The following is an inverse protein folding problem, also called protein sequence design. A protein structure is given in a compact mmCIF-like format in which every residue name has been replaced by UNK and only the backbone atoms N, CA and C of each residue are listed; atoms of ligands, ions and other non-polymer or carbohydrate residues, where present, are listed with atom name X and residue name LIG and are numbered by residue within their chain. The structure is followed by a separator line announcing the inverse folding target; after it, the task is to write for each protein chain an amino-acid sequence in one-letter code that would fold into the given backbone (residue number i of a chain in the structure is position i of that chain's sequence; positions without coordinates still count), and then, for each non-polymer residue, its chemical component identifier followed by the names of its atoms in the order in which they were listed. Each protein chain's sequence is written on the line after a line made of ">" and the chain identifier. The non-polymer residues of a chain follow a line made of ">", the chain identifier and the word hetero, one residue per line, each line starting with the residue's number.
data_IF_340309310870
#
_entry.id   IF_340309310870
#
_cell.length_a   1.000
_cell.length_b   1.000
_cell.length_c   1.000
_cell.angle_alpha   90.00
_cell.angle_beta   90.00
_cell.angle_gamma   90.00
#
_symmetry.space_group_name_H-M   'P 1'
#
loop_
_entity.id
_entity.type
_entity.pdbx_description
1 polymer ?
#
# COMPACT_ATOMS: atom_id res chain seq x y z
N UNK A 1 12.43 22.01 -5.79
CA UNK A 1 11.60 19.96 -5.42
C UNK A 1 11.47 19.30 -4.25
N UNK A 2 12.80 18.76 -3.92
CA UNK A 2 12.78 18.35 -2.53
C UNK A 2 12.32 18.83 -1.59
N UNK A 3 12.98 19.90 -0.92
CA UNK A 3 12.49 21.36 -0.26
C UNK A 3 10.64 21.84 -0.39
N UNK A 4 9.71 21.57 -1.36
CA UNK A 4 8.47 21.92 -1.86
C UNK A 4 8.09 20.51 -1.22
N UNK A 5 8.45 19.79 -1.66
CA UNK A 5 7.76 18.03 -1.13
C UNK A 5 7.91 17.95 0.09
N UNK A 6 8.87 18.03 0.77
CA UNK A 6 8.99 18.23 2.41
C UNK A 6 7.70 19.24 2.94
N UNK A 7 7.93 20.28 2.55
CA UNK A 7 6.92 21.54 3.13
C UNK A 7 5.26 20.89 2.54
N UNK A 8 4.89 20.24 1.61
CA UNK A 8 3.91 19.80 1.10
C UNK A 8 3.23 18.48 2.08
N UNK A 9 4.09 17.54 2.51
CA UNK A 9 4.18 16.64 3.31
C UNK A 9 3.97 16.89 4.65
N UNK A 10 4.80 17.95 5.03
CA UNK A 10 4.36 18.29 6.37
C UNK A 10 2.78 19.32 6.72
N UNK A 11 2.65 19.61 5.58
CA UNK A 11 1.44 20.47 5.43
C UNK A 11 -0.05 19.59 5.22
N UNK A 12 0.11 18.56 4.85
CA UNK A 12 -0.91 17.46 4.65
C UNK A 12 -0.61 16.80 6.51
N UNK A 13 0.44 16.60 6.94
CA UNK A 13 0.19 16.37 8.37
C UNK A 13 -0.18 17.21 9.45
N UNK A 14 -0.05 18.51 9.18
CA UNK A 14 -0.61 19.54 10.14
C UNK A 14 -1.99 19.33 10.51
N UNK A 15 -2.56 18.61 9.51
CA UNK A 15 -4.40 19.08 9.64
C UNK A 15 -4.73 17.77 10.97
N UNK A 16 -4.46 16.35 10.64
CA UNK A 16 -4.24 15.13 11.23
C UNK A 16 -3.55 15.95 13.20
N UNK A 17 -2.74 16.10 13.00
CA UNK A 17 -1.84 17.09 13.98
C UNK A 17 -2.83 17.29 14.79
N UNK A 18 -3.19 18.76 14.22
CA UNK A 18 -3.84 19.77 14.70
C UNK A 18 -5.22 19.03 15.12
N UNK A 19 -5.92 17.96 14.37
CA UNK A 19 -7.33 17.22 15.22
C UNK A 19 -6.69 16.66 16.59
N UNK A 20 -5.54 15.97 16.46
CA UNK A 20 -5.35 15.03 17.49
C UNK A 20 -4.77 15.63 18.92
N UNK A 21 -4.14 17.39 18.38
CA UNK A 21 -3.58 17.95 19.57
C UNK A 21 -4.58 18.80 20.57
N UNK A 22 -5.77 19.79 19.39
CA UNK A 22 -7.02 19.97 19.92
C UNK A 22 -8.40 19.17 20.01
N UNK A 23 -8.17 18.16 20.27
CA UNK A 23 -8.98 17.07 20.56
C UNK A 23 -9.32 17.17 22.29
N UNK A 24 -10.16 16.79 23.09
CA UNK A 24 -10.48 16.80 24.31
C UNK A 24 -9.91 15.04 24.91
N UNK A 25 -9.45 14.52 23.83
CA UNK A 25 -8.80 12.76 24.45
C UNK A 25 -7.42 13.00 25.59
N UNK A 26 -7.42 12.64 26.68
CA UNK A 26 -6.20 12.94 27.09
C UNK A 26 -5.09 11.75 26.91
N UNK A 27 -5.08 10.79 25.88
CA UNK A 27 -3.96 9.86 25.74
C UNK A 27 -3.82 10.30 23.86
N UNK A 28 -3.06 11.58 24.32
CA UNK A 28 -2.84 11.87 22.37
C UNK A 28 -2.31 10.97 21.74
N UNK A 29 -1.09 10.40 22.20
CA UNK A 29 -0.42 9.37 22.03
C UNK A 29 -1.27 8.38 21.12
N UNK A 30 -1.98 7.23 22.17
CA UNK A 30 -3.10 6.48 21.61
C UNK A 30 -3.94 6.85 20.30
N UNK A 31 -4.40 8.44 20.34
CA UNK A 31 -5.42 8.81 19.47
C UNK A 31 -4.19 9.07 17.87
N UNK A 32 -3.16 10.01 18.32
CA UNK A 32 -2.50 9.82 17.08
C UNK A 32 -2.12 8.42 16.55
N UNK A 33 -1.72 7.38 17.07
CA UNK A 33 -1.75 5.95 16.52
C UNK A 33 -3.07 5.59 16.27
N UNK A 34 -4.14 5.65 16.44
CA UNK A 34 -5.50 4.98 15.77
C UNK A 34 -5.97 6.24 14.72
N UNK A 35 -5.37 7.54 14.67
CA UNK A 35 -5.38 8.53 13.27
C UNK A 35 -4.57 8.27 12.29
N UNK A 36 -3.49 7.98 12.92
CA UNK A 36 -2.38 6.98 11.68
C UNK A 36 -2.81 5.70 11.26
N UNK A 37 -3.43 5.02 11.84
CA UNK A 37 -3.91 3.55 11.42
C UNK A 37 -4.70 3.78 10.58
N UNK A 38 -5.79 4.92 10.32
CA UNK A 38 -7.07 5.50 9.74
C UNK A 38 -6.67 6.01 8.76
N UNK A 39 -5.73 6.69 8.68
CA UNK A 39 -5.27 7.25 7.20
C UNK A 39 -4.04 6.63 6.33
N UNK A 40 -3.92 5.53 7.20
CA UNK A 40 -3.10 4.19 6.44
C UNK A 40 -4.09 3.69 5.37
N UNK A 41 -4.85 3.10 5.97
CA UNK A 41 -6.24 2.61 5.38
C UNK A 41 -6.58 3.30 4.01
N UNK A 42 -7.01 4.43 4.55
CA UNK A 42 -7.32 5.25 3.84
C UNK A 42 -6.37 5.65 2.48
N UNK A 43 -5.39 5.83 2.86
CA UNK A 43 -3.98 5.96 1.85
C UNK A 43 -4.01 4.29 0.74
N UNK A 44 -3.62 3.46 1.38
CA UNK A 44 -4.01 1.64 0.88
C UNK A 44 -5.32 2.21 0.02
N UNK A 45 -6.77 2.43 0.40
CA UNK A 45 -7.73 2.21 -0.62
C UNK A 45 -7.60 3.95 -1.71
N UNK A 46 -7.00 4.66 -1.51
CA UNK A 46 -6.73 5.61 -2.54
C UNK A 46 -5.51 5.16 -3.62
N UNK A 47 -4.65 4.23 -3.13
CA UNK A 47 -3.64 3.41 -3.90
C UNK A 47 -4.94 2.63 -4.63
N UNK A 48 -5.36 2.03 -3.97
CA UNK A 48 -6.64 1.02 -4.89
C UNK A 48 -7.40 2.14 -6.23
N UNK A 49 -7.73 3.36 -5.88
CA UNK A 49 -8.19 4.10 -6.86
C UNK A 49 -7.75 4.79 -8.23
N UNK A 50 -5.78 4.77 -7.28
CA UNK A 50 -4.68 5.31 -8.58
C UNK A 50 -4.96 4.04 -9.93
N UNK A 51 -5.11 2.63 -8.85
CA UNK A 51 -4.40 2.03 -9.69
C UNK A 51 -6.11 1.61 -11.07
N UNK A 52 -6.99 1.70 -10.52
CA UNK A 52 -8.42 1.69 -10.85
C UNK A 52 -8.30 2.52 -11.93
N UNK A 53 -7.73 3.95 -11.84
CA UNK A 53 -8.28 5.20 -12.58
C UNK A 53 -7.19 4.55 -13.77
N UNK A 54 -5.93 4.12 -13.66
CA UNK A 54 -4.95 4.05 -14.51
C UNK A 54 -4.11 5.01 -14.22
N UNK A 55 -3.92 5.90 -13.30
CA UNK A 55 -2.99 6.86 -12.83
C UNK A 55 -1.82 6.52 -12.40
N UNK A 56 -1.35 5.42 -12.29
CA UNK A 56 -0.14 5.05 -11.97
C UNK A 56 1.18 5.28 -12.60
N UNK A 57 1.03 5.89 -13.66
CA UNK A 57 2.13 6.53 -14.21
C UNK A 57 1.64 7.38 -14.84
N UNK A 58 0.81 8.85 -13.84
CA UNK A 58 0.38 10.13 -14.55
C UNK A 58 1.97 11.02 -14.35
N UNK A 59 2.75 10.33 -13.83
CA UNK A 59 4.35 11.43 -13.32
C UNK A 59 5.19 10.27 -13.95
N UNK A 60 6.07 10.26 -14.48
CA UNK A 60 7.14 9.83 -15.13
C UNK A 60 8.31 9.04 -14.23
N UNK A 61 8.56 10.13 -13.33
CA UNK A 61 9.29 10.54 -12.40
C UNK A 61 9.28 9.93 -11.16
N UNK A 62 9.92 10.11 -9.99
CA UNK A 62 9.77 10.09 -8.51
C UNK A 62 10.54 10.46 -7.98
N UNK A 63 10.39 11.72 -6.77
CA UNK A 63 9.55 11.71 -5.95
C UNK A 63 8.50 12.93 -6.49
N UNK A 64 8.87 13.69 -7.83
CA UNK A 64 8.08 15.01 -8.68
C UNK A 64 7.15 14.26 -9.25
N UNK A 65 7.05 15.02 -10.38
CA UNK A 65 6.03 14.88 -11.92
C UNK A 65 7.02 16.00 -12.62
N UNK A 66 8.05 15.14 -13.64
CA UNK A 66 9.01 16.09 -14.54
C UNK A 66 9.79 17.12 -14.10
N UNK A 67 9.92 16.62 -12.82
CA UNK A 67 11.14 17.34 -12.11
C UNK A 67 10.50 18.13 -11.23
N UNK A 68 9.37 18.58 -11.57
CA UNK A 68 8.68 19.67 -10.45
C UNK A 68 7.71 18.30 -9.13
N UNK A 69 7.49 19.48 -8.19
CA UNK A 69 7.14 18.74 -7.11
C UNK A 69 5.30 18.76 -6.86
N UNK A 70 4.46 19.58 -8.07
CA UNK A 70 3.29 19.26 -8.04
C UNK A 70 3.25 19.77 -9.53
N UNK A 71 1.59 19.16 -9.95
CA UNK A 71 1.38 19.02 -11.83
C UNK A 71 1.19 20.59 -11.78
N UNK A 72 0.73 21.46 -11.56
CA UNK A 72 0.61 22.77 -11.68
C UNK A 72 2.42 23.18 -12.45
N UNK A 73 3.76 22.77 -11.61
CA UNK A 73 4.11 23.66 -11.83
C UNK A 73 5.24 22.86 -13.47
N UNK A 74 4.33 21.39 -13.25
CA UNK A 74 4.76 20.75 -14.40
C UNK A 74 3.43 20.78 -15.50
N UNK A 75 2.88 21.71 -15.57
CA UNK A 75 2.05 21.65 -16.66
C UNK A 75 2.02 21.65 -18.31
N UNK A 76 3.05 22.33 -18.41
CA UNK A 76 3.48 22.50 -20.17
C UNK A 76 3.60 20.97 -20.33
N UNK A 77 4.71 20.50 -19.45
CA UNK A 77 5.35 18.90 -19.89
C UNK A 77 4.50 18.02 -19.76
N UNK A 78 3.64 17.77 -18.79
CA UNK A 78 2.36 17.32 -19.22
C UNK A 78 1.47 17.34 -20.31
N UNK A 79 1.00 18.49 -20.47
CA UNK A 79 0.59 19.02 -21.65
C UNK A 79 1.03 18.79 -23.09
N UNK A 80 1.99 18.94 -23.04
CA UNK A 80 3.07 18.27 -23.96
C UNK A 80 2.76 16.72 -24.30
N UNK A 81 3.25 15.96 -22.65
CA UNK A 81 3.37 14.41 -23.28
C UNK A 81 1.76 13.79 -23.60
N UNK A 82 0.60 14.44 -22.95
CA UNK A 82 -0.72 14.09 -23.32
C UNK A 82 -1.06 14.43 -25.01
N UNK A 83 -0.88 15.32 -25.52
CA UNK A 83 -0.32 15.57 -26.75
C UNK A 83 -0.02 14.99 -27.85
N UNK A 84 1.15 14.46 -27.07
CA UNK A 84 2.36 13.46 -27.91
C UNK A 84 1.59 12.02 -28.12
N UNK A 85 0.73 11.07 -27.21
CA UNK A 85 0.08 10.28 -27.09
C UNK A 85 -1.19 10.45 -26.25
N UNK A 86 -2.43 10.45 -26.61
CA UNK A 86 -3.52 11.34 -26.59
C UNK A 86 -4.02 9.89 -25.43
N UNK A 87 -3.84 9.04 -25.89
CA UNK A 87 -4.40 7.40 -25.45
C UNK A 87 -3.52 6.69 -24.16
N UNK A 88 -2.60 7.71 -24.08
CA UNK A 88 -1.13 7.05 -23.40
C UNK A 88 -1.95 7.31 -21.77
N UNK A 89 -0.81 7.00 -20.77
CA UNK A 89 -0.94 6.62 -19.25
C UNK A 89 -0.65 8.69 -18.12
N UNK A 90 -0.70 9.60 -19.23
CA UNK A 90 -0.60 10.85 -18.95
C UNK A 90 -1.43 11.83 -19.52
N UNK A 91 -1.89 12.45 -17.92
CA UNK A 91 -3.37 13.33 -18.70
C UNK A 91 -2.80 14.30 -17.15
N UNK A 92 -3.12 15.83 -17.08
CA UNK A 92 -3.04 16.54 -15.66
C UNK A 92 -3.82 16.17 -14.63
N UNK A 93 -5.10 15.34 -14.86
CA UNK A 93 -5.65 14.45 -13.49
C UNK A 93 -5.23 13.31 -12.97
N UNK A 94 -4.67 12.13 -14.42
CA UNK A 94 -3.93 11.27 -13.70
C UNK A 94 -2.83 12.15 -12.77
N UNK A 95 -2.05 13.14 -13.36
CA UNK A 95 -1.11 13.68 -12.29
C UNK A 95 -1.41 14.00 -11.43
N UNK A 96 -2.42 14.40 -11.01
CA UNK A 96 -2.85 14.89 -9.79
C UNK A 96 -3.31 13.92 -8.50
N UNK A 97 -3.79 12.74 -9.09
CA UNK A 97 -4.47 11.17 -8.35
C UNK A 97 -2.88 10.70 -7.75
N UNK A 98 -1.83 11.03 -8.82
CA UNK A 98 -0.41 9.71 -8.37
C UNK A 98 0.19 11.09 -7.44
N UNK A 99 0.25 12.37 -7.81
CA UNK A 99 1.02 13.29 -6.63
C UNK A 99 0.23 13.27 -5.28
N UNK A 100 -1.36 13.14 -5.50
CA UNK A 100 -2.31 13.22 -4.33
C UNK A 100 -1.77 11.92 -3.30
N UNK A 101 -1.60 11.33 -3.75
CA UNK A 101 -0.99 9.94 -3.55
C UNK A 101 0.35 9.89 -2.46
N UNK A 102 1.04 10.42 -3.42
CA UNK A 102 2.67 10.61 -2.66
C UNK A 102 2.21 11.75 -1.42
N UNK A 103 1.65 13.04 -1.43
CA UNK A 103 1.35 13.75 -0.34
C UNK A 103 0.80 13.32 0.81
N UNK A 104 -0.30 12.18 0.44
CA UNK A 104 -0.71 11.55 1.65
C UNK A 104 0.00 10.55 2.44
N UNK A 105 1.52 9.38 1.42
CA UNK A 105 2.21 9.09 1.92
C UNK A 105 2.93 9.64 2.96
N UNK A 106 3.73 10.48 2.28
CA UNK A 106 4.49 11.55 3.16
C UNK A 106 4.02 11.93 4.46
N UNK A 107 2.62 12.34 4.41
CA UNK A 107 1.93 12.76 5.42
C UNK A 107 1.91 11.50 6.63
N UNK A 108 1.64 10.55 6.42
CA UNK A 108 1.26 9.37 7.03
C UNK A 108 2.99 8.87 7.61
N UNK A 109 4.25 9.49 7.01
CA UNK A 109 5.52 9.56 7.15
C UNK A 109 5.85 10.07 8.02
N UNK A 110 5.33 11.16 8.39
CA UNK A 110 5.60 12.43 9.06
C UNK A 110 4.62 11.82 10.48
N UNK A 111 3.50 11.28 10.44
CA UNK A 111 2.75 11.22 11.57
C UNK A 111 3.82 9.65 12.05
N UNK A 112 4.22 8.90 11.03
CA UNK A 112 5.08 7.71 12.05
C UNK A 112 6.39 8.66 12.92
N UNK A 113 7.24 9.57 12.22
CA UNK A 113 7.99 10.03 12.66
C UNK A 113 7.59 10.64 14.23
N UNK A 114 6.20 11.62 14.15
CA UNK A 114 5.75 11.75 15.04
C UNK A 114 5.60 11.11 16.45
N UNK A 115 4.99 9.67 16.30
CA UNK A 115 4.71 8.39 16.95
C UNK A 115 6.51 7.98 17.63
N UNK A 116 6.92 7.84 16.88
CA UNK A 116 8.56 7.55 17.17
C UNK A 116 9.42 8.57 18.20
N UNK A 117 9.46 9.76 17.60
CA UNK A 117 9.72 10.54 18.71
C UNK A 117 8.88 10.58 20.00
N UNK A 118 7.74 10.50 20.18
CA UNK A 118 6.92 10.62 21.47
C UNK A 118 7.20 9.75 22.26
N UNK A 119 7.54 8.44 21.58
CA UNK A 119 7.92 7.27 22.24
C UNK A 119 9.04 7.17 23.24
N UNK A 120 10.03 7.76 22.36
CA UNK A 120 11.52 8.05 22.66
C UNK A 120 11.50 8.68 24.04
N UNK A 121 10.77 9.95 23.80
CA UNK A 121 10.94 11.04 24.63
C UNK A 121 10.18 10.74 25.92
N UNK A 122 8.75 10.05 26.04
CA UNK A 122 8.38 9.30 27.12
C UNK A 122 9.11 8.21 27.83
N UNK A 123 9.70 7.39 27.08
CA UNK A 123 10.24 6.61 27.41
C UNK A 123 11.68 6.98 28.40
N UNK A 124 12.19 7.76 27.67
CA UNK A 124 13.37 8.56 28.42
C UNK A 124 12.92 9.44 29.78
N UNK A 125 12.07 10.09 29.30
CA UNK A 125 11.61 10.47 30.70
C UNK A 125 11.05 10.08 31.97
N UNK A 126 10.44 8.85 31.56
CA UNK A 126 9.93 7.26 33.09
C UNK A 126 11.33 6.74 33.56
N UNK A 127 12.12 6.70 32.33
CA UNK A 127 13.71 6.36 33.08
C UNK A 127 13.60 4.56 32.78
N UNK A 128 12.80 4.29 31.33
CA UNK A 128 12.72 3.43 31.00
C UNK A 128 11.26 2.24 32.17
N UNK A 129 10.88 2.71 32.39
CA UNK A 129 9.94 2.37 34.02
C UNK A 129 8.27 1.92 32.90
N UNK A 130 7.80 3.04 31.81
CA UNK A 130 6.82 2.98 30.56
C UNK A 130 6.92 2.15 29.96
N UNK A 131 6.64 0.37 30.15
CA UNK A 131 6.83 0.02 28.24
C UNK A 131 5.60 0.27 27.84
N UNK A 132 4.41 0.48 27.67
CA UNK A 132 3.87 1.46 27.14
C UNK A 132 4.19 2.23 26.20
N UNK A 133 4.86 3.05 26.49
CA UNK A 133 6.04 3.89 25.76
C UNK A 133 7.49 3.08 24.65
N UNK A 134 7.59 2.10 25.07
CA UNK A 134 8.95 1.07 24.32
C UNK A 134 8.84 2.04 22.67
N UNK A 135 10.21 2.15 22.22
CA UNK A 135 10.22 2.97 20.87
C UNK A 135 10.67 2.37 19.92
N UNK A 136 11.15 0.80 20.27
CA UNK A 136 11.91 -0.06 19.49
C UNK A 136 10.40 -0.47 18.17
N UNK A 137 8.94 -0.72 18.15
CA UNK A 137 8.33 -0.76 17.57
C UNK A 137 8.09 0.55 16.43
N UNK A 138 7.76 1.56 16.85
CA UNK A 138 7.95 2.54 16.50
C UNK A 138 9.32 3.19 15.47
N UNK A 139 10.15 2.80 15.70
CA UNK A 139 11.17 3.05 15.06
C UNK A 139 11.54 1.63 13.97
N UNK A 140 10.82 0.81 14.45
CA UNK A 140 10.97 -0.56 13.31
C UNK A 140 9.89 0.31 12.38
N UNK A 141 8.98 0.68 12.54
CA UNK A 141 8.28 1.32 11.51
C UNK A 141 8.10 2.13 10.33
N UNK A 142 9.28 3.13 11.19
CA UNK A 142 9.85 4.33 10.35
C UNK A 142 10.65 3.10 9.67
N UNK A 143 11.53 2.61 9.75
CA UNK A 143 12.39 1.65 8.98
C UNK A 143 11.39 1.06 7.77
N UNK A 144 10.02 0.58 7.90
CA UNK A 144 9.42 -0.11 7.36
C UNK A 144 8.37 0.83 6.33
N UNK A 145 8.21 1.96 6.39
CA UNK A 145 7.69 2.55 6.22
C UNK A 145 8.64 3.45 4.70
N UNK A 146 9.95 3.58 4.79
CA UNK A 146 11.31 3.79 4.03
C UNK A 146 11.34 2.73 3.05
N UNK A 147 11.03 1.28 3.79
CA UNK A 147 11.10 0.24 2.49
C UNK A 147 9.60 0.25 1.36
N UNK A 148 8.52 0.59 2.62
CA UNK A 148 7.08 0.86 1.55
C UNK A 148 7.13 2.12 0.23
N UNK A 149 8.11 3.12 0.89
CA UNK A 149 8.70 4.51 -0.13
C UNK A 149 8.82 3.90 -1.36
N UNK A 150 10.30 2.78 -0.95
CA UNK A 150 11.06 2.83 -1.66
C UNK A 150 10.72 1.33 -2.83
N UNK A 151 9.71 0.42 -2.21
CA UNK A 151 8.90 0.26 -3.07
C UNK A 151 7.80 0.91 -4.07
N UNK A 152 7.18 1.81 -3.52
CA UNK A 152 6.09 2.79 -4.37
C UNK A 152 6.88 3.66 -5.79
N UNK A 153 8.26 3.89 -5.20
CA UNK A 153 9.20 4.65 -6.20
C UNK A 153 9.34 3.17 -7.35
N UNK A 154 9.43 2.23 -7.15
CA UNK A 154 10.09 1.09 -7.72
C UNK A 154 8.35 0.79 -8.99
N UNK A 155 7.33 1.15 -7.88
CA UNK A 155 6.04 0.80 -9.07
C UNK A 155 6.15 1.83 -10.45
N UNK A 156 6.84 3.06 -9.73
CA UNK A 156 6.54 3.87 -11.11
C UNK A 156 7.69 3.64 -12.39
N UNK A 157 9.42 3.84 -11.24
CA UNK A 157 10.48 3.43 -12.11
C UNK A 157 10.75 1.92 -12.71
N UNK A 158 9.42 1.31 -12.56
CA UNK A 158 9.48 -0.31 -12.99
C UNK A 158 8.72 -0.23 -13.86
N UNK A 159 7.48 0.54 -14.18
CA UNK A 159 6.48 0.50 -15.01
C UNK A 159 5.39 -0.62 -14.64
N UNK A 160 5.19 -0.28 -13.50
CA UNK A 160 4.36 -0.89 -12.64
C UNK A 160 4.03 -2.15 -13.00
N UNK A 161 5.36 -2.96 -12.84
CA UNK A 161 6.18 -4.29 -13.01
C UNK A 161 5.12 -5.22 -11.69
N UNK A 162 4.14 -6.34 -12.23
CA UNK A 162 3.24 -7.03 -11.27
C UNK A 162 3.63 -7.27 -10.02
N UNK A 163 5.26 -7.73 -10.08
CA UNK A 163 5.56 -8.34 -8.72
C UNK A 163 5.70 -7.08 -7.92
N UNK A 164 6.48 -6.24 -8.26
CA UNK A 164 6.93 -5.29 -7.61
C UNK A 164 5.71 -4.23 -6.84
N UNK A 165 4.40 -4.03 -7.68
CA UNK A 165 2.67 -3.54 -7.47
C UNK A 165 2.97 -4.44 -6.39
N UNK A 166 2.63 -6.15 -6.71
CA UNK A 166 1.69 -6.82 -5.17
C UNK A 166 2.53 -6.87 -4.18
N UNK A 167 4.02 -6.56 -4.23
CA UNK A 167 4.81 -6.86 -3.07
C UNK A 167 4.58 -5.71 -1.96
N UNK A 168 5.06 -4.32 -3.05
CA UNK A 168 4.00 -3.09 -2.15
C UNK A 168 3.26 -3.06 -1.47
N UNK A 169 1.80 -3.60 -2.29
CA UNK A 169 0.41 -3.96 -1.41
C UNK A 169 0.75 -4.91 -0.05
N UNK A 170 1.09 -6.24 0.14
CA UNK A 170 1.59 -6.61 0.87
C UNK A 170 2.44 -5.78 2.08
N UNK A 171 3.60 -5.04 1.77
CA UNK A 171 3.92 -3.92 2.74
C UNK A 171 3.14 -3.35 3.25
N UNK A 172 2.50 -2.10 2.47
CA UNK A 172 1.10 -1.69 2.87
C UNK A 172 0.23 -2.43 4.07
N UNK A 173 -0.04 -3.64 3.47
CA UNK A 173 -1.02 -4.05 4.94
C UNK A 173 -0.43 -4.86 6.01
N UNK A 174 0.96 -5.33 5.47
CA UNK A 174 1.86 -5.31 6.91
C UNK A 174 2.30 -4.63 7.67
N UNK A 175 1.87 -2.92 6.89
CA UNK A 175 2.21 -1.76 7.82
C UNK A 175 1.34 -1.59 8.64
N UNK A 176 -0.09 -1.77 7.72
CA UNK A 176 -1.24 -1.15 8.43
C UNK A 176 -1.69 -1.65 9.65
N UNK A 177 -1.26 -3.30 9.31
CA UNK A 177 -1.06 -4.27 10.92
C UNK A 177 -0.60 -4.13 12.08
N UNK A 178 0.45 -3.57 11.65
CA UNK A 178 2.09 -3.25 12.59
C UNK A 178 1.58 -1.62 13.15
N UNK A 179 1.21 -0.73 12.52
CA UNK A 179 0.36 0.14 13.32
C UNK A 179 -0.38 -0.06 14.06
N UNK A 180 -1.69 -0.93 13.67
CA UNK A 180 -2.98 -1.14 14.37
C UNK A 180 -2.12 -1.90 15.95
N UNK A 181 -1.73 -2.97 15.30
CA UNK A 181 -1.17 -3.33 16.71
C UNK A 181 -0.17 -2.38 17.87
N UNK A 182 0.15 -1.45 17.08
CA UNK A 182 1.28 -0.44 17.86
C UNK A 182 -0.40 0.62 18.77
N UNK A 183 -0.92 0.68 17.82
CA UNK A 183 -2.49 1.43 18.33
C UNK A 183 -3.03 0.53 19.48
N UNK A 184 -3.32 -0.64 19.10
CA UNK A 184 -3.83 -1.79 20.10
C UNK A 184 -3.22 -1.73 21.30
N UNK A 185 -1.47 -1.44 21.31
CA UNK A 185 -1.16 -2.08 22.72
C UNK A 185 -1.16 -0.63 23.73
N UNK A 186 -1.62 0.95 22.93
CA UNK A 186 -1.83 1.70 23.57
C UNK A 186 -3.21 1.38 24.17
N UNK A 187 -4.03 0.43 23.98
CA UNK A 187 -5.28 0.76 24.74
C UNK A 187 -5.25 -0.40 25.73
N UNK A 188 -6.04 -0.33 26.92
CA UNK A 188 -6.74 -1.17 27.87
C UNK A 188 -7.18 -2.36 27.37
N UNK A 189 -6.50 -3.61 27.08
CA UNK A 189 -7.29 -4.69 26.50
C UNK A 189 -7.69 -5.50 27.78
N UNK A 190 -8.91 -6.39 28.09
CA UNK A 190 -9.04 -7.57 29.30
C UNK A 190 -8.16 -8.79 29.00
N UNK A 191 -7.75 -9.35 29.92
CA UNK A 191 -7.23 -10.12 30.48
C UNK A 191 -6.97 -11.78 29.44
N UNK A 192 -6.21 -12.03 28.22
CA UNK A 192 -6.28 -13.26 27.76
C UNK A 192 -5.81 -14.33 29.04
N UNK A 193 -6.64 -15.37 28.77
CA UNK A 193 -6.37 -16.41 29.31
C UNK A 193 -5.60 -17.62 28.69
N UNK A 194 -4.82 -17.64 29.57
CA UNK A 194 -3.10 -18.20 29.59
C UNK A 194 -3.19 -20.11 27.92
N UNK A 195 -4.52 -20.42 28.59
CA UNK A 195 -4.80 -21.06 27.28
C UNK A 195 -5.45 -20.93 25.91
N UNK A 196 -5.14 -19.65 25.76
CA UNK A 196 -5.76 -18.98 24.59
C UNK A 196 -4.28 -18.62 24.39
N UNK A 197 -3.00 -19.16 24.35
CA UNK A 197 -1.73 -19.15 23.73
C UNK A 197 -1.80 -20.34 22.71
N UNK A 198 -2.64 -21.48 22.99
CA UNK A 198 -2.58 -22.79 22.07
C UNK A 198 -3.44 -21.90 19.97
N UNK A 199 -3.94 -20.35 21.19
CA UNK A 199 -4.50 -20.17 19.15
C UNK A 199 -3.31 -19.15 18.34
N UNK A 200 -1.91 -18.57 19.30
CA UNK A 200 -0.85 -18.46 18.31
C UNK A 200 -0.56 -19.07 17.22
N UNK A 201 -0.41 -20.42 17.05
CA UNK A 201 0.02 -21.01 15.59
C UNK A 201 -1.06 -20.97 14.55
N UNK A 202 -2.46 -21.30 15.20
CA UNK A 202 -3.54 -21.15 14.09
C UNK A 202 -4.06 -19.31 14.02
N UNK A 203 -3.33 -18.76 14.09
CA UNK A 203 -3.73 -17.35 14.45
C UNK A 203 -2.83 -16.87 13.24
N UNK A 204 -1.22 -17.72 13.13
CA UNK A 204 -0.21 -17.71 12.71
C UNK A 204 -0.56 -18.27 11.01
N UNK A 205 -0.76 -18.92 11.24
CA UNK A 205 -1.17 -19.79 9.96
C UNK A 205 -2.59 -18.92 9.03
N UNK A 206 -3.15 -18.77 9.76
CA UNK A 206 -4.77 -17.62 9.52
C UNK A 206 -4.13 -16.08 9.23
N UNK A 207 -3.19 -15.93 8.99
CA UNK A 207 -2.68 -14.37 8.52
C UNK A 207 -1.42 -14.93 7.96
N UNK A 208 -0.68 -15.90 7.55
CA UNK A 208 -0.58 -16.51 6.12
C UNK A 208 -0.98 -16.64 5.23
N UNK A 209 -2.53 -17.44 5.64
CA UNK A 209 -3.17 -17.96 4.16
C UNK A 209 -3.79 -16.38 3.92
N UNK A 210 -4.70 -15.57 4.82
CA UNK A 210 -5.06 -14.45 4.15
C UNK A 210 -4.39 -13.63 3.49
N UNK A 211 -3.08 -13.31 4.03
CA UNK A 211 -1.48 -12.69 2.97
C UNK A 211 -1.29 -13.53 1.63
N UNK A 212 -1.74 -15.01 1.58
CA UNK A 212 -1.66 -15.37 0.55
C UNK A 212 -2.46 -15.05 -0.18
N UNK A 213 -3.68 -14.75 -0.02
CA UNK A 213 -5.27 -14.88 -0.50
C UNK A 213 -5.36 -13.08 -1.12
N UNK A 214 -4.32 -12.30 -0.27
CA UNK A 214 -3.86 -10.95 -0.49
C UNK A 214 -3.18 -10.57 -1.97
N UNK A 215 -2.27 -11.62 -1.74
CA UNK A 215 -1.32 -11.63 -2.81
C UNK A 215 -1.77 -12.03 -4.51
N UNK A 216 -2.47 -12.77 -4.33
CA UNK A 216 -3.58 -13.69 -4.89
C UNK A 216 -4.03 -12.83 -5.43
N UNK A 217 -4.92 -11.80 -5.13
CA UNK A 217 -5.88 -10.78 -5.40
C UNK A 217 -4.86 -9.68 -6.01
N UNK A 218 -4.39 -9.35 -5.31
CA UNK A 218 -3.06 -8.51 -5.89
C UNK A 218 -2.20 -8.43 -7.08
N UNK A 219 -2.16 -10.18 -7.59
CA UNK A 219 -1.59 -10.47 -9.15
C UNK A 219 -2.23 -10.45 -9.91
N UNK A 220 -3.93 -10.91 -9.73
CA UNK A 220 -5.43 -10.47 -10.27
C UNK A 220 -5.25 -8.81 -10.81
N UNK A 221 -5.23 -8.03 -9.91
CA UNK A 221 -5.04 -6.90 -10.16
C UNK A 221 -4.04 -6.24 -10.95
N UNK A 222 -2.74 -6.53 -10.83
CA UNK A 222 -1.74 -5.84 -11.16
C UNK A 222 -1.03 -6.62 -12.78
N UNK A 223 -2.07 -7.31 -12.90
CA UNK A 223 -1.81 -7.99 -14.30
C UNK A 223 -3.38 -7.71 -15.12
N UNK A 224 -4.17 -6.77 -14.59
CA UNK A 224 -5.14 -6.80 -15.38
C UNK A 224 -6.50 -8.18 -15.36
N UNK A 225 -5.99 -8.98 -14.67
CA UNK A 225 -7.00 -10.63 -15.29
C UNK A 225 -8.23 -10.39 -14.34
N UNK A 226 -9.03 -9.39 -13.51
CA UNK A 226 -10.35 -9.33 -12.79
C UNK A 226 -11.42 -9.99 -14.29
N UNK A 227 -10.89 -9.71 -15.24
CA UNK A 227 -12.31 -10.05 -16.25
C UNK A 227 -11.96 -11.48 -16.82
N UNK A 228 -11.40 -11.86 -16.59
CA UNK A 228 -10.84 -13.08 -17.18
C UNK A 228 -11.56 -14.38 -16.90
N UNK A 229 -12.56 -14.39 -16.26
CA UNK A 229 -13.55 -15.17 -16.05
C UNK A 229 -14.70 -14.70 -15.29
N UNK A 230 -15.98 -14.32 -16.42
CA UNK A 230 -16.97 -13.59 -16.04
C UNK A 230 -18.12 -14.01 -15.56
N UNK A 231 -17.88 -15.52 -14.86
CA UNK A 231 -18.88 -15.95 -14.23
C UNK A 231 -18.36 -16.64 -12.97
N UNK A 232 -19.40 -17.40 -12.17
CA UNK A 232 -18.89 -17.66 -10.87
C UNK A 232 -20.10 -18.79 -10.21
N UNK A 233 -19.55 -20.21 -10.24
CA UNK A 233 -18.28 -21.03 -10.13
C UNK A 233 -17.51 -21.28 -10.84
N UNK A 234 -18.07 -21.28 -12.39
CA UNK A 234 -17.57 -21.16 -13.70
C UNK A 234 -16.40 -20.67 -14.00
N UNK A 235 -15.27 -20.58 -15.17
CA UNK A 235 -14.94 -19.46 -16.12
C UNK A 235 -15.32 -19.72 -17.68
N UNK A 236 -16.23 -18.76 -17.77
CA UNK A 236 -16.64 -18.41 -18.87
C UNK A 236 -17.57 -19.89 -19.56
N UNK A 237 -18.68 -20.43 -18.71
CA UNK A 237 -19.34 -21.48 -18.61
C UNK A 237 -18.52 -23.10 -18.33
N UNK A 238 -17.00 -22.76 -18.48
CA UNK A 238 -16.43 -24.32 -17.68
C UNK A 238 -15.95 -23.77 -16.91
N UNK A 239 -15.79 -25.18 -15.51
CA UNK A 239 -15.43 -25.11 -14.11
C UNK A 239 -13.74 -25.24 -14.40
N UNK A 240 -13.51 -26.07 -15.50
CA UNK A 240 -11.48 -26.08 -15.62
C UNK A 240 -11.20 -25.62 -16.55
N UNK A 241 -11.08 -23.91 -17.15
CA UNK A 241 -11.01 -23.38 -18.17
C UNK A 241 -9.32 -24.19 -18.89
N UNK A 242 -9.04 -23.87 -20.02
CA UNK A 242 -7.92 -23.58 -20.24
C UNK A 242 -6.92 -22.76 -20.05
N UNK A 243 -5.73 -23.26 -19.25
CA UNK A 243 -4.81 -22.30 -18.37
C UNK A 243 -3.72 -22.64 -19.02
N UNK A 244 -2.62 -21.31 -18.78
CA UNK A 244 -1.19 -21.08 -19.05
C UNK A 244 -0.43 -20.66 -17.32
N UNK A 245 -0.38 -21.66 -16.26
CA UNK A 245 0.29 -21.03 -14.98
C UNK A 245 1.97 -21.21 -15.79
N UNK A 246 2.51 -21.44 -16.62
CA UNK A 246 3.82 -20.77 -16.68
C UNK A 246 4.08 -19.58 -17.20
N UNK A 247 3.46 -18.91 -18.01
CA UNK A 247 3.12 -17.21 -18.19
C UNK A 247 2.44 -16.62 -17.21
N UNK A 248 1.39 -17.30 -16.86
CA UNK A 248 0.56 -16.97 -15.73
C UNK A 248 1.72 -16.66 -14.41
N UNK A 249 2.25 -17.27 -13.96
CA UNK A 249 3.18 -17.12 -12.78
C UNK A 249 4.88 -17.08 -13.03
N UNK A 250 4.73 -16.52 -14.07
CA UNK A 250 6.42 -15.87 -14.37
C UNK A 250 6.27 -14.70 -13.54
N UNK A 251 6.85 -14.61 -12.13
CA UNK A 251 7.00 -13.29 -11.74
C UNK A 251 7.78 -12.15 -11.56
N UNK A 252 9.00 -12.34 -12.96
CA UNK A 252 9.78 -11.04 -13.32
C UNK A 252 9.74 -10.86 -14.13
N UNK A 253 8.53 -10.35 -14.93
CA UNK A 253 8.43 -9.52 -16.49
C UNK A 253 7.47 -8.50 -16.51
N UNK A 254 7.73 -7.53 -17.62
CA UNK A 254 7.02 -6.33 -17.92
C UNK A 254 5.98 -6.83 -17.76
N UNK A 255 4.77 -5.81 -17.52
CA UNK A 255 3.17 -5.68 -17.46
C UNK A 255 2.93 -5.95 -18.68
N UNK A 256 2.10 -6.82 -18.97
CA UNK A 256 1.18 -7.10 -20.39
C UNK A 256 2.06 -7.99 -21.06
N UNK A 257 3.30 -8.31 -21.18
CA UNK A 257 4.15 -9.45 -21.10
C UNK A 257 4.82 -10.69 -20.73
N UNK A 258 4.83 -11.49 -21.62
CA UNK A 258 6.27 -12.95 -21.00
C UNK A 258 7.28 -12.28 -20.63
N UNK A 259 8.04 -13.42 -19.81
CA UNK A 259 9.45 -13.34 -19.89
C UNK A 259 10.70 -13.22 -21.14
N UNK A 260 9.78 -13.51 -22.44
CA UNK A 260 10.92 -13.54 -23.64
C UNK A 260 10.00 -12.54 -24.30
N UNK A 261 9.31 -11.49 -23.81
CA UNK A 261 8.85 -9.97 -24.51
C UNK A 261 7.68 -10.19 -25.56
N UNK A 262 7.06 -11.27 -25.79
CA UNK A 262 5.32 -11.52 -26.39
C UNK A 262 4.37 -11.20 -25.96
N UNK A 263 3.09 -10.61 -25.97
CA UNK A 263 2.24 -10.33 -25.19
C UNK A 263 1.63 -11.54 -24.31
N UNK A 264 1.01 -11.39 -23.33
CA UNK A 264 1.21 -12.23 -22.41
C UNK A 264 -0.88 -13.08 -23.14
N UNK A 265 -0.03 -14.30 -23.14
CA UNK A 265 -1.61 -14.73 -23.47
C UNK A 265 -3.05 -15.29 -22.44
N UNK A 266 -4.15 -14.98 -23.28
CA UNK A 266 -5.49 -14.95 -21.97
C UNK A 266 -5.01 -16.15 -21.57
N UNK A 267 -4.93 -17.69 -21.87
CA UNK A 267 -4.91 -18.63 -20.83
C UNK A 267 -4.12 -18.49 -19.57
N UNK A 268 -3.35 -17.22 -19.38
CA UNK A 268 -2.13 -16.75 -18.23
C UNK A 268 -2.98 -15.92 -17.25
N UNK A 269 -4.16 -15.08 -18.03
CA UNK A 269 -5.10 -14.31 -17.13
C UNK A 269 -6.07 -15.29 -16.58
N UNK A 270 -6.64 -16.03 -17.22
CA UNK A 270 -7.49 -16.96 -16.87
C UNK A 270 -6.65 -17.97 -15.64
N UNK A 271 -5.89 -18.59 -15.35
CA UNK A 271 -4.76 -19.17 -14.47
C UNK A 271 -4.95 -18.27 -13.61
N UNK A 272 -4.02 -16.89 -13.34
CA UNK A 272 -4.21 -15.50 -12.61
C UNK A 272 -5.65 -16.09 -11.95
N UNK A 273 -6.44 -15.46 -12.30
CA UNK A 273 -7.92 -15.58 -11.69
C UNK A 273 -8.67 -16.74 -11.48
N UNK A 274 -8.35 -17.51 -12.08
CA UNK A 274 -8.97 -18.65 -11.53
C UNK A 274 -8.64 -19.34 -10.08
N UNK A 275 -6.83 -19.04 -10.17
CA UNK A 275 -5.72 -19.79 -8.68
C UNK A 275 -6.36 -18.68 -7.64
N UNK A 276 -6.82 -17.38 -7.64
CA UNK A 276 -7.07 -16.39 -6.63
C UNK A 276 -8.58 -16.93 -6.53
N UNK A 277 -9.33 -17.23 -7.31
CA UNK A 277 -10.94 -17.91 -7.17
C UNK A 277 -10.94 -18.61 -6.18
N UNK A 278 -9.79 -19.66 -6.38
CA UNK A 278 -9.93 -20.92 -5.79
C UNK A 278 -9.27 -21.31 -4.25
N UNK A 279 -8.62 -20.51 -4.20
CA UNK A 279 -7.67 -20.49 -2.88
C UNK A 279 -8.48 -19.44 -2.14
N UNK A 280 -9.61 -18.51 -2.24
CA UNK A 280 -10.37 -17.96 -1.51
C UNK A 280 -11.28 -18.88 -0.29
N UNK A 281 -11.73 -20.25 -0.42
CA UNK A 281 -11.92 -21.28 -0.40
C UNK A 281 -11.18 -21.82 0.53
N UNK A 282 -9.90 -21.70 0.72
CA UNK A 282 -9.01 -22.03 1.53
C UNK A 282 -9.32 -21.27 2.88
N UNK A 283 -9.59 -20.14 2.45
CA UNK A 283 -9.45 -18.95 3.78
C UNK A 283 -10.61 -18.93 4.34
N UNK A 284 -12.20 -19.44 4.01
CA UNK A 284 -13.17 -19.74 4.18
C UNK A 284 -13.70 -20.59 4.85
#
# INVERSE_FOLDING_TARGET
>A
MWLQLAILGMIAALLPLAIVWASKDADKYRKLAWVTVFLTFDLIMFGAFTRLTDSGLGCPDWPGCYGHANPLQAHADISAAQAAMPTGPVTVVKAWIEMIHRYLAMAVGVLVVALMVIAWMQWRKSKHAQTRFSPWLPTFLLGFICLQGAFGAWTVTMKLQPVIVTIHLLLGMSLLGLLGWLAARQTEHMPVAATSAALRLPGALAIGVLMMQIALGGWVSTNYATLACTDYPLCDGVLVPTMDFVNGFTLWRPLGMTAAGDYLPFPALTAIHWVHRMFAFVLL
#
